data_IF_027867093941
#
_entry.id   IF_027867093941
#
_cell.length_a   1.000
_cell.length_b   1.000
_cell.length_c   1.000
_cell.angle_alpha   90.00
_cell.angle_beta   90.00
_cell.angle_gamma   90.00
#
_symmetry.space_group_name_H-M   'P 1'
#
loop_
_entity.id
_entity.type
_entity.pdbx_description
1 polymer ?
#
# COMPACT_ATOMS: atom_id res chain seq x y z
N UNK A 1 -11.50 12.26 13.19
CA UNK A 1 -10.14 11.70 12.95
C UNK A 1 -9.62 10.89 14.29
N UNK A 2 -8.74 9.99 13.38
CA UNK A 2 -8.35 8.98 14.51
C UNK A 2 -9.11 8.08 14.73
N UNK A 3 -9.09 7.99 16.34
CA UNK A 3 -9.92 7.11 16.97
C UNK A 3 -11.73 6.99 16.81
N UNK A 4 -12.14 7.89 16.25
CA UNK A 4 -13.82 7.76 16.03
C UNK A 4 -13.55 7.48 14.11
N UNK A 5 -12.70 7.62 13.60
CA UNK A 5 -12.71 6.53 12.52
C UNK A 5 -12.36 5.58 12.23
N UNK A 6 -11.98 4.89 13.54
CA UNK A 6 -11.86 3.44 13.53
C UNK A 6 -12.98 3.26 14.04
N UNK A 7 -13.60 3.58 15.22
CA UNK A 7 -15.15 3.55 15.37
C UNK A 7 -16.16 3.52 14.72
N UNK A 8 -15.73 4.67 13.58
CA UNK A 8 -16.94 4.44 12.63
C UNK A 8 -16.83 3.19 11.56
N UNK A 9 -15.40 3.21 11.07
CA UNK A 9 -14.80 1.95 10.28
C UNK A 9 -16.10 0.78 10.45
N UNK A 10 -15.79 0.39 11.88
CA UNK A 10 -16.62 -1.00 12.52
C UNK A 10 -17.83 -1.19 11.94
N UNK A 11 -18.62 0.21 11.70
CA UNK A 11 -20.01 0.29 11.41
C UNK A 11 -20.33 0.30 9.93
N UNK A 12 -19.76 0.87 9.02
CA UNK A 12 -19.82 1.78 7.81
C UNK A 12 -18.98 0.29 6.94
N UNK A 13 -18.07 -0.55 7.59
CA UNK A 13 -17.38 -1.88 6.90
C UNK A 13 -18.68 -3.03 6.98
N UNK A 14 -19.30 -3.14 8.09
CA UNK A 14 -20.36 -4.47 8.41
C UNK A 14 -21.66 -4.04 7.78
N UNK A 15 -21.81 -2.54 7.14
CA UNK A 15 -23.03 -2.44 6.37
C UNK A 15 -22.54 -2.61 5.07
N UNK A 16 -21.49 -2.50 4.38
CA UNK A 16 -21.09 -2.56 3.10
C UNK A 16 -21.13 -3.92 2.77
N UNK A 17 -20.03 -4.92 3.68
CA UNK A 17 -20.61 -6.62 4.58
C UNK A 17 -22.25 -6.79 4.02
N UNK A 18 -23.06 -6.26 4.82
CA UNK A 18 -24.23 -6.33 4.61
C UNK A 18 -24.68 -6.46 3.51
N UNK A 19 -24.84 -5.37 2.64
CA UNK A 19 -25.21 -5.17 1.58
C UNK A 19 -24.39 -6.18 0.65
N UNK A 20 -23.26 -6.35 0.67
CA UNK A 20 -23.17 -7.14 -0.80
C UNK A 20 -23.49 -8.70 -0.16
N UNK A 21 -23.54 -9.46 1.28
CA UNK A 21 -24.26 -10.13 1.21
C UNK A 21 -25.61 -9.99 0.54
N UNK A 22 -26.34 -9.30 0.91
CA UNK A 22 -28.01 -9.07 0.45
C UNK A 22 -27.67 -9.32 -1.13
N UNK A 23 -26.44 -8.84 -1.88
CA UNK A 23 -27.04 -8.38 -3.41
C UNK A 23 -26.20 -9.95 -3.44
N UNK A 24 -25.73 -10.63 -2.74
CA UNK A 24 -25.16 -12.29 -3.01
C UNK A 24 -24.17 -11.59 -3.94
N UNK A 25 -22.95 -10.59 -3.90
CA UNK A 25 -21.84 -10.63 -4.24
C UNK A 25 -20.56 -10.28 -3.53
N UNK A 26 -19.45 -10.52 -3.69
CA UNK A 26 -18.13 -10.10 -3.00
C UNK A 26 -18.60 -8.50 -3.14
N UNK A 27 -18.19 -7.49 -2.46
CA UNK A 27 -18.39 -6.02 -2.43
C UNK A 27 -17.64 -5.27 -3.15
N UNK A 28 -16.34 -5.78 -3.94
CA UNK A 28 -15.95 -5.20 -5.28
C UNK A 28 -16.50 -5.65 -6.19
N UNK A 29 -17.27 -6.25 -6.41
CA UNK A 29 -18.25 -6.64 -7.76
C UNK A 29 -19.28 -5.82 -7.45
N UNK A 30 -19.85 -5.88 -6.43
CA UNK A 30 -21.04 -4.93 -6.09
C UNK A 30 -20.77 -3.45 -6.58
N UNK A 31 -19.44 -2.65 -6.06
CA UNK A 31 -18.90 -1.16 -6.13
C UNK A 31 -18.96 -1.32 -7.64
N UNK A 32 -18.17 -2.18 -8.58
CA UNK A 32 -17.79 -1.78 -9.65
C UNK A 32 -19.27 -2.06 -10.64
N UNK A 33 -19.86 -2.74 -10.00
CA UNK A 33 -21.14 -2.55 -10.74
C UNK A 33 -22.64 -1.66 -10.96
N UNK A 34 -22.17 -0.76 -9.16
CA UNK A 34 -22.81 0.31 -9.52
C UNK A 34 -22.42 1.49 -11.04
N UNK A 35 -23.88 2.03 -10.86
CA UNK A 35 -23.57 3.27 -11.90
C UNK A 35 -22.43 4.03 -11.14
N UNK A 36 -21.87 5.00 -11.80
CA UNK A 36 -20.68 5.74 -11.29
C UNK A 36 -21.41 7.10 -11.26
N UNK A 37 -22.46 7.33 -11.49
CA UNK A 37 -23.38 8.52 -10.30
C UNK A 37 -23.43 7.87 -8.90
N UNK A 38 -23.94 6.91 -9.18
CA UNK A 38 -24.44 5.96 -8.04
C UNK A 38 -23.55 5.89 -6.92
N UNK A 39 -22.26 5.45 -7.36
CA UNK A 39 -21.13 5.73 -6.70
C UNK A 39 -20.77 6.92 -5.97
N UNK A 40 -20.45 8.04 -6.81
CA UNK A 40 -20.28 9.21 -6.77
C UNK A 40 -21.27 9.86 -5.77
N UNK A 41 -22.45 9.51 -5.49
CA UNK A 41 -23.28 10.07 -4.77
C UNK A 41 -22.88 9.81 -3.41
N UNK A 42 -22.56 9.02 -3.25
CA UNK A 42 -21.68 8.38 -2.10
C UNK A 42 -20.89 8.51 -1.45
N UNK A 43 -19.69 9.24 -2.19
CA UNK A 43 -18.13 9.97 -2.08
C UNK A 43 -18.84 11.15 -1.84
N UNK A 44 -18.16 11.95 -0.71
CA UNK A 44 -17.77 12.93 -0.29
C UNK A 44 -16.19 13.82 -1.03
N UNK A 45 -16.85 15.03 -1.84
CA UNK A 45 -15.51 15.71 -2.31
C UNK A 45 -15.04 16.63 -1.64
N UNK A 46 -15.48 16.36 -0.35
CA UNK A 46 -15.61 18.20 0.67
C UNK A 46 -13.94 18.56 1.05
N UNK A 47 -13.29 19.46 0.76
CA UNK A 47 -11.73 19.63 0.87
C UNK A 47 -11.07 18.77 0.14
N UNK A 48 -11.16 18.16 -1.00
CA UNK A 48 -10.21 18.00 -2.04
C UNK A 48 -11.27 18.05 -3.57
N UNK A 49 -12.26 19.10 -3.72
CA UNK A 49 -12.53 19.51 -4.91
C UNK A 49 -11.57 20.81 -5.96
N UNK A 50 -10.39 21.42 -5.19
CA UNK A 50 -9.70 22.13 -5.33
C UNK A 50 -8.44 21.01 -6.45
N UNK A 51 -8.75 19.98 -6.19
CA UNK A 51 -7.70 18.91 -7.16
C UNK A 51 -8.53 18.27 -7.55
N UNK A 52 -9.82 17.07 -6.82
CA UNK A 52 -10.40 16.53 -7.83
C UNK A 52 -11.86 17.08 -8.22
N UNK A 53 -12.60 17.28 -9.18
CA UNK A 53 -14.08 17.81 -9.29
C UNK A 53 -14.94 16.04 -8.83
N UNK A 54 -16.24 16.54 -9.09
CA UNK A 54 -16.82 15.01 -9.30
C UNK A 54 -16.77 14.51 -10.91
N UNK A 55 -17.12 15.84 -11.58
CA UNK A 55 -16.75 15.14 -13.22
C UNK A 55 -15.91 14.59 -13.28
N UNK A 56 -14.63 15.25 -13.15
CA UNK A 56 -13.36 14.27 -13.40
C UNK A 56 -13.39 12.77 -12.85
N UNK A 57 -13.39 12.75 -11.77
CA UNK A 57 -13.57 11.61 -11.09
C UNK A 57 -14.56 10.44 -11.48
N UNK A 58 -15.50 11.11 -12.47
CA UNK A 58 -16.53 10.74 -13.06
C UNK A 58 -15.84 9.81 -14.27
N UNK A 59 -15.25 10.74 -14.82
CA UNK A 59 -14.53 10.67 -16.20
C UNK A 59 -13.20 9.23 -15.95
N UNK A 60 -12.34 9.73 -14.67
CA UNK A 60 -11.79 8.80 -14.80
C UNK A 60 -12.30 7.17 -14.17
N UNK A 61 -13.82 6.94 -12.98
CA UNK A 61 -14.36 5.85 -13.23
C UNK A 61 -14.76 4.99 -14.65
N UNK A 62 -15.52 5.80 -15.15
CA UNK A 62 -15.89 5.69 -16.41
C UNK A 62 -14.56 4.89 -17.63
N UNK A 63 -13.76 5.63 -17.63
CA UNK A 63 -12.61 5.05 -18.04
C UNK A 63 -12.25 4.00 -17.44
N UNK A 64 -11.89 3.23 -16.53
CA UNK A 64 -11.44 2.73 -15.58
C UNK A 64 -12.47 0.93 -15.88
N UNK A 65 -14.02 1.76 -15.85
CA UNK A 65 -14.92 1.20 -16.14
C UNK A 65 -14.78 0.03 -17.71
N UNK A 66 -14.43 0.75 -18.87
CA UNK A 66 -14.27 0.71 -19.82
C UNK A 66 -13.29 -0.33 -20.04
N UNK A 67 -12.24 -0.24 -19.14
CA UNK A 67 -11.10 -1.03 -19.39
C UNK A 67 -11.21 -2.59 -18.73
N UNK A 68 -12.24 -3.01 -18.01
CA UNK A 68 -12.35 -3.97 -17.34
C UNK A 68 -12.55 -5.08 -18.35
N UNK A 69 -11.85 -6.23 -17.87
CA UNK A 69 -12.33 -7.45 -18.50
C UNK A 69 -13.42 -8.07 -18.43
N UNK A 70 -13.76 -7.92 -20.03
CA UNK A 70 -15.39 -8.50 -20.53
C UNK A 70 -16.10 -9.33 -19.82
N UNK A 71 -15.21 -10.79 -19.40
CA UNK A 71 -15.69 -11.47 -18.58
C UNK A 71 -15.10 -11.43 -17.22
N UNK A 72 -15.96 -11.16 -16.11
CA UNK A 72 -15.42 -10.79 -14.83
C UNK A 72 -14.98 -12.31 -14.49
N UNK A 73 -15.26 -13.06 -14.67
CA UNK A 73 -14.57 -14.56 -14.33
C UNK A 73 -13.66 -14.94 -14.43
N UNK A 74 -13.00 -13.54 -15.56
CA UNK A 74 -11.34 -13.65 -15.42
C UNK A 74 -10.62 -13.55 -14.19
N UNK A 75 -11.26 -12.67 -13.60
CA UNK A 75 -10.46 -11.85 -12.32
C UNK A 75 -10.19 -13.43 -11.45
N UNK A 76 -11.00 -13.99 -11.64
CA UNK A 76 -10.75 -15.27 -10.78
C UNK A 76 -9.36 -16.26 -11.35
N UNK A 77 -8.81 -15.65 -12.61
CA UNK A 77 -8.13 -16.47 -13.09
C UNK A 77 -6.92 -15.56 -12.86
N UNK A 78 -6.87 -14.43 -12.92
CA UNK A 78 -6.08 -13.06 -12.83
C UNK A 78 -5.57 -12.99 -11.33
N UNK A 79 -4.69 -13.54 -10.87
CA UNK A 79 -3.77 -13.26 -9.60
C UNK A 79 -4.05 -11.88 -9.70
N UNK A 80 -4.66 -11.42 -8.50
CA UNK A 80 -4.77 -10.07 -7.95
C UNK A 80 -2.93 -9.57 -7.21
N UNK A 81 -2.49 -8.66 -7.93
CA UNK A 81 -0.62 -8.35 -7.48
C UNK A 81 -0.98 -8.33 -6.01
N UNK A 82 0.08 -9.37 -5.07
CA UNK A 82 -0.10 -9.56 -3.73
C UNK A 82 1.35 -9.72 -3.33
N UNK A 83 1.66 -9.42 -1.96
CA UNK A 83 2.97 -9.83 -2.07
C UNK A 83 2.95 -10.54 -0.38
N UNK A 84 3.73 -11.66 -0.04
CA UNK A 84 3.51 -11.92 1.32
C UNK A 84 5.20 -11.29 2.57
N UNK A 85 4.48 -11.31 3.75
CA UNK A 85 5.19 -11.25 4.59
C UNK A 85 5.87 -12.30 5.53
N UNK A 86 5.53 -13.33 4.81
CA UNK A 86 5.82 -14.63 5.72
C UNK A 86 7.43 -14.85 6.34
N UNK A 87 8.38 -14.16 5.83
CA UNK A 87 9.97 -14.77 5.84
C UNK A 87 10.20 -13.27 6.02
N UNK A 88 9.46 -12.14 6.20
CA UNK A 88 10.21 -10.69 6.47
C UNK A 88 10.09 -10.02 8.04
N UNK A 89 9.68 -10.96 8.63
CA UNK A 89 9.29 -10.40 10.23
C UNK A 89 10.68 -10.50 11.31
N UNK A 90 10.54 -9.53 11.99
CA UNK A 90 12.06 -9.27 12.81
C UNK A 90 12.25 -10.23 13.75
N UNK A 91 13.11 -10.44 14.35
CA UNK A 91 13.59 -11.74 15.18
C UNK A 91 13.70 -12.71 14.42
N UNK A 92 13.49 -12.99 13.26
CA UNK A 92 13.90 -14.29 12.58
C UNK A 92 15.62 -15.00 12.30
N UNK A 93 15.77 -16.06 12.69
CA UNK A 93 16.99 -16.26 12.15
C UNK A 93 16.94 -16.60 10.35
N UNK A 94 18.14 -16.70 10.36
CA UNK A 94 18.53 -16.58 8.64
C UNK A 94 18.08 -18.12 8.01
N UNK A 95 18.15 -19.47 8.96
CA UNK A 95 18.08 -20.63 8.80
C UNK A 95 16.10 -20.69 8.60
N UNK A 96 15.54 -20.03 9.60
CA UNK A 96 13.88 -19.21 9.43
C UNK A 96 13.97 -18.83 8.23
N UNK A 97 14.10 -17.89 7.79
CA UNK A 97 13.88 -16.74 6.44
C UNK A 97 14.21 -17.69 5.15
N UNK A 98 15.45 -18.42 5.11
CA UNK A 98 15.92 -19.51 4.56
C UNK A 98 14.40 -20.15 4.22
N UNK A 99 13.89 -21.23 4.87
CA UNK A 99 13.00 -21.80 4.96
C UNK A 99 11.59 -20.82 4.32
N UNK A 100 11.18 -19.86 5.18
CA UNK A 100 9.77 -19.89 4.80
C UNK A 100 10.21 -18.55 3.02
N UNK A 101 11.42 -18.38 2.71
CA UNK A 101 11.61 -17.64 1.53
C UNK A 101 11.27 -18.96 0.00
N UNK A 102 11.98 -20.00 0.30
CA UNK A 102 11.70 -21.45 -0.12
C UNK A 102 10.52 -21.93 -0.29
N UNK A 103 9.92 -22.14 0.52
CA UNK A 103 7.97 -22.04 0.74
C UNK A 103 7.92 -21.46 0.23
N UNK A 104 7.81 -20.24 0.17
CA UNK A 104 6.69 -19.08 -0.40
C UNK A 104 7.30 -18.79 -2.10
N UNK A 105 8.39 -19.17 -2.82
CA UNK A 105 8.56 -19.17 -3.93
C UNK A 105 8.22 -20.60 -4.79
N UNK A 106 8.19 -21.54 -3.77
CA UNK A 106 7.70 -23.25 -4.25
C UNK A 106 5.69 -22.93 -4.79
N UNK A 107 5.29 -22.02 -3.27
CA UNK A 107 3.89 -21.43 -3.87
C UNK A 107 3.22 -20.57 -4.76
N UNK A 108 4.83 -20.38 -5.66
CA UNK A 108 4.57 -19.09 -6.78
C UNK A 108 4.33 -17.61 -6.33
N UNK A 109 4.67 -17.59 -5.23
CA UNK A 109 4.88 -15.81 -4.58
C UNK A 109 5.95 -15.09 -5.38
N UNK A 110 6.33 -13.89 -6.16
CA UNK A 110 6.80 -13.13 -6.83
C UNK A 110 6.92 -12.02 -6.16
N UNK A 111 7.03 -11.61 -4.54
CA UNK A 111 6.88 -9.98 -4.31
C UNK A 111 6.82 -11.08 -2.61
N UNK A 112 7.64 -10.38 -1.94
CA UNK A 112 8.32 -10.29 -0.87
C UNK A 112 8.83 -8.83 -0.12
N UNK A 113 8.06 -8.87 1.22
CA UNK A 113 8.18 -7.89 2.15
C UNK A 113 8.59 -7.93 3.36
N UNK A 114 10.06 -6.97 3.85
CA UNK A 114 10.23 -7.33 4.84
C UNK A 114 10.15 -6.36 6.33
N UNK A 115 10.01 -6.41 7.38
CA UNK A 115 10.62 -5.73 8.22
C UNK A 115 12.09 -5.44 8.39
N UNK A 116 12.24 -4.09 8.89
CA UNK A 116 13.45 -3.23 9.08
C UNK A 116 13.72 -2.39 9.80
N UNK A 117 14.50 -1.73 10.05
CA UNK A 117 14.76 -0.71 10.83
C UNK A 117 14.81 -0.98 12.44
N UNK A 118 15.69 -1.83 12.95
CA UNK A 118 15.87 -2.20 14.55
C UNK A 118 17.40 -1.79 14.34
N UNK A 119 18.21 -2.39 13.59
CA UNK A 119 19.97 -2.41 13.05
C UNK A 119 20.11 -2.38 11.57
N UNK A 120 20.67 -1.19 11.46
CA UNK A 120 21.15 -1.19 9.71
C UNK A 120 22.07 -2.66 9.17
N UNK A 121 22.47 -2.57 10.16
CA UNK A 121 23.92 -3.91 9.56
C UNK A 121 23.12 -5.00 9.72
N UNK A 122 22.08 -5.42 10.12
CA UNK A 122 21.17 -6.45 10.29
C UNK A 122 20.43 -6.52 8.81
N UNK A 123 20.06 -5.30 8.33
CA UNK A 123 18.63 -5.43 7.39
C UNK A 123 19.76 -5.30 6.21
N UNK A 124 20.63 -4.84 6.44
CA UNK A 124 21.57 -5.00 4.90
C UNK A 124 21.85 -6.30 4.71
N UNK A 125 22.51 -7.43 5.84
CA UNK A 125 22.36 -8.44 6.03
C UNK A 125 21.16 -9.20 5.35
N UNK A 126 20.17 -9.08 6.23
CA UNK A 126 18.44 -10.00 5.60
C UNK A 126 18.49 -9.39 4.03
N UNK A 127 18.14 -8.23 3.96
CA UNK A 127 18.11 -7.74 2.37
C UNK A 127 19.01 -8.58 1.73
N UNK A 128 20.29 -8.52 1.86
CA UNK A 128 21.24 -9.33 1.13
C UNK A 128 20.80 -10.84 1.07
N UNK A 129 20.25 -11.63 2.01
CA UNK A 129 20.11 -12.90 2.04
C UNK A 129 18.79 -12.93 1.61
N UNK A 130 17.74 -12.52 1.01
CA UNK A 130 16.69 -12.54 0.77
C UNK A 130 16.65 -12.36 -0.86
N UNK A 131 17.32 -11.01 -0.68
CA UNK A 131 17.64 -11.21 -2.99
C UNK A 131 18.23 -12.47 -3.13
N UNK A 132 19.38 -12.47 -2.83
CA UNK A 132 20.22 -13.99 -3.53
C UNK A 132 18.91 -14.89 -3.39
N UNK A 133 18.04 -15.22 -2.57
CA UNK A 133 17.36 -16.63 -2.60
C UNK A 133 16.00 -16.19 -3.48
N UNK A 134 15.87 -14.77 -3.73
CA UNK A 134 14.65 -14.57 -4.27
C UNK A 134 14.80 -14.39 -5.75
N UNK A 135 15.96 -13.92 -5.85
CA UNK A 135 16.56 -13.60 -7.11
C UNK A 135 16.05 -12.05 -7.43
N UNK A 136 16.65 -11.69 -8.86
CA UNK A 136 16.05 -10.09 -9.35
C UNK A 136 14.79 -10.35 -9.91
N UNK A 137 14.21 -11.40 -10.68
CA UNK A 137 12.96 -11.27 -10.94
C UNK A 137 11.83 -11.16 -10.16
N UNK A 138 12.10 -11.84 -8.85
CA UNK A 138 11.36 -11.20 -7.94
C UNK A 138 11.39 -10.03 -7.44
N UNK A 139 10.29 -9.27 -6.43
CA UNK A 139 10.32 -8.19 -6.19
C UNK A 139 10.67 -8.01 -4.80
N UNK A 140 11.44 -7.62 -3.75
CA UNK A 140 11.30 -6.98 -2.58
C UNK A 140 11.19 -5.54 -2.61
N UNK A 141 10.87 -5.48 -1.07
CA UNK A 141 10.03 -4.39 -0.37
C UNK A 141 10.32 -4.21 0.72
N UNK A 142 10.70 -3.10 1.94
CA UNK A 142 10.70 -2.74 2.62
C UNK A 142 9.73 -1.97 3.69
N UNK A 143 9.45 -2.27 5.20
CA UNK A 143 8.85 -1.74 5.53
C UNK A 143 9.65 -1.62 7.03
N UNK A 144 9.69 -0.20 7.18
CA UNK A 144 10.23 0.56 8.94
C UNK A 144 9.95 0.73 9.75
N UNK A 145 8.04 1.04 9.42
CA UNK A 145 7.25 1.14 10.44
C UNK A 145 7.43 1.88 11.37
N UNK A 146 7.76 3.21 10.54
CA UNK A 146 8.07 5.00 10.94
C UNK A 146 9.72 4.68 11.91
N UNK A 147 10.25 4.28 12.02
CA UNK A 147 10.90 4.37 13.27
C UNK A 147 12.29 4.93 12.86
N UNK A 148 12.31 5.43 11.63
CA UNK A 148 13.70 6.30 11.17
C UNK A 148 13.21 7.74 11.13
N UNK A 149 13.77 8.54 11.92
CA UNK A 149 13.74 10.26 11.28
C UNK A 149 14.21 10.27 9.80
N UNK A 150 13.86 11.29 9.29
CA UNK A 150 13.77 12.22 7.85
C UNK A 150 15.72 11.59 7.65
N UNK A 151 16.42 12.08 8.45
CA UNK A 151 18.30 12.02 8.42
C UNK A 151 18.67 10.65 7.67
N UNK A 152 17.97 9.91 8.99
CA UNK A 152 18.17 8.16 9.12
C UNK A 152 17.65 7.73 7.86
N UNK A 153 16.41 7.60 7.64
CA UNK A 153 15.81 7.10 6.10
C UNK A 153 16.51 7.56 5.04
N UNK A 154 17.41 9.09 5.05
CA UNK A 154 17.80 9.17 3.54
C UNK A 154 19.18 8.15 3.63
N UNK A 155 19.54 8.26 4.89
CA UNK A 155 21.29 7.78 4.81
C UNK A 155 20.78 6.09 4.98
N UNK A 156 19.55 5.86 5.20
CA UNK A 156 19.76 3.81 5.37
C UNK A 156 18.81 3.45 4.10
N UNK A 157 18.45 4.25 3.01
CA UNK A 157 17.88 4.27 1.89
C UNK A 157 19.29 4.23 0.86
N UNK A 158 19.99 5.29 0.96
CA UNK A 158 21.17 4.86 0.68
C UNK A 158 22.10 3.80 0.47
N UNK A 159 21.86 2.95 1.89
CA UNK A 159 22.61 1.96 1.68
C UNK A 159 22.03 0.51 1.50
N UNK A 160 20.45 0.50 1.50
CA UNK A 160 19.75 -0.74 1.27
C UNK A 160 19.34 -0.42 -0.33
N UNK A 161 19.50 0.77 -1.40
CA UNK A 161 19.11 0.41 -2.39
C UNK A 161 20.01 -0.50 -3.47
N UNK A 162 20.84 -0.55 -2.90
CA UNK A 162 21.81 -2.11 -3.52
C UNK A 162 20.70 -3.30 -3.86
N UNK A 163 19.87 -3.23 -3.44
CA UNK A 163 19.43 -4.54 -3.30
C UNK A 163 17.90 -4.40 -4.29
N UNK A 164 18.06 -3.59 -4.47
CA UNK A 164 16.63 -3.25 -6.01
C UNK A 164 15.33 -3.49 -5.16
N UNK A 165 14.88 -3.07 -4.48
CA UNK A 165 13.72 -2.52 -3.33
C UNK A 165 13.00 -1.55 -4.61
N UNK A 166 11.62 -2.35 -4.46
CA UNK A 166 10.74 -2.06 -5.29
C UNK A 166 9.69 -0.34 -4.50
N UNK A 167 9.65 -0.78 -3.31
CA UNK A 167 9.41 0.42 -2.35
C UNK A 167 9.65 0.36 -0.91
N UNK A 168 10.26 1.63 -0.21
CA UNK A 168 9.95 1.93 1.26
C UNK A 168 9.01 2.15 2.08
N UNK A 169 8.32 1.42 2.48
CA UNK A 169 7.08 1.89 3.29
C UNK A 169 7.19 2.10 4.64
N UNK A 170 6.78 3.52 4.92
CA UNK A 170 6.47 3.81 5.97
C UNK A 170 7.93 4.39 6.97
N UNK A 171 8.85 4.68 5.59
CA UNK A 171 10.53 4.85 6.51
C UNK A 171 10.32 6.16 7.63
N UNK A 172 9.45 6.95 7.66
CA UNK A 172 9.62 7.89 8.57
C UNK A 172 8.22 8.13 9.25
N UNK A 173 7.72 9.12 10.18
CA UNK A 173 6.22 9.26 10.88
C UNK A 173 5.20 9.70 9.47
N UNK A 174 4.57 9.39 9.45
CA UNK A 174 3.18 9.35 8.34
C UNK A 174 2.76 10.37 8.68
N UNK A 175 2.57 10.85 9.38
CA UNK A 175 1.85 12.69 9.17
C UNK A 175 2.98 13.72 8.98
N UNK A 176 4.34 13.06 8.36
CA UNK A 176 4.97 14.19 7.63
C UNK A 176 5.50 14.16 6.54
N UNK A 177 4.33 14.66 5.63
CA UNK A 177 4.08 14.81 4.20
C UNK A 177 5.68 15.70 4.17
N UNK A 178 6.39 16.57 4.75
CA UNK A 178 7.25 17.62 4.14
C UNK A 178 8.68 16.46 4.51
N UNK A 179 8.87 15.52 5.56
CA UNK A 179 9.54 14.79 5.65
C UNK A 179 9.79 13.44 4.51
N UNK A 180 8.64 13.48 3.56
CA UNK A 180 8.07 12.49 2.83
C UNK A 180 8.84 13.27 1.57
N UNK A 181 8.36 14.30 1.32
CA UNK A 181 9.03 15.00 0.33
C UNK A 181 10.58 15.05 0.54
N UNK A 182 11.35 15.45 1.48
CA UNK A 182 12.84 15.78 1.77
C UNK A 182 13.46 14.41 1.24
N UNK A 183 12.58 12.94 1.77
CA UNK A 183 13.31 11.77 1.49
C UNK A 183 13.74 11.43 -0.12
N UNK A 184 12.38 11.61 -0.60
CA UNK A 184 12.35 11.59 -2.25
C UNK A 184 12.96 12.46 -3.20
N UNK A 185 13.11 13.82 -2.55
CA UNK A 185 13.81 14.90 -3.28
C UNK A 185 15.78 14.01 -3.32
N UNK A 186 15.94 13.79 -1.82
CA UNK A 186 17.19 12.81 -1.76
C UNK A 186 17.45 12.10 -2.54
N UNK A 187 16.40 11.30 -3.13
CA UNK A 187 16.36 9.64 -3.70
C UNK A 187 15.19 9.79 -4.69
N UNK A 188 15.65 10.75 -5.70
CA UNK A 188 14.45 10.04 -6.59
C UNK A 188 14.05 9.30 -7.79
N UNK A 189 15.07 8.08 -7.29
CA UNK A 189 15.19 7.25 -8.18
C UNK A 189 14.45 6.34 -7.11
N UNK A 190 14.05 6.62 -5.81
CA UNK A 190 13.38 5.18 -4.89
C UNK A 190 12.05 5.11 -5.06
N UNK A 191 11.23 4.71 -4.28
CA UNK A 191 9.83 5.03 -4.17
C UNK A 191 9.52 4.28 -2.93
N UNK A 192 8.76 5.48 -2.82
CA UNK A 192 8.05 5.81 -1.01
C UNK A 192 6.90 4.87 -1.13
N UNK A 193 5.80 4.16 -0.38
CA UNK A 193 4.95 3.59 0.17
C UNK A 193 4.76 3.82 1.24
N UNK A 194 3.37 4.70 1.54
CA UNK A 194 2.30 4.95 2.82
C UNK A 194 0.83 4.93 2.68
N UNK A 195 0.71 5.37 4.09
CA UNK A 195 -1.25 5.28 4.07
C UNK A 195 -1.48 4.42 4.76
N UNK A 196 -1.32 3.23 5.67
CA UNK A 196 -2.16 2.49 6.36
C UNK A 196 -1.96 2.75 7.67
N UNK A 197 -1.62 3.88 7.69
CA UNK A 197 -1.66 5.20 9.32
C UNK A 197 -2.54 6.51 8.97
N UNK A 198 -2.39 6.92 7.27
CA UNK A 198 -2.97 8.18 7.13
C UNK A 198 -4.83 7.72 7.59
N UNK A 199 -5.19 8.91 8.36
CA UNK A 199 -6.43 8.95 8.47
C UNK A 199 -7.62 9.94 7.73
N UNK A 200 -7.30 10.10 6.55
CA UNK A 200 -8.17 11.20 5.85
C UNK A 200 -7.84 12.01 4.35
N UNK A 201 -8.92 11.79 3.44
CA UNK A 201 -8.62 12.30 2.41
C UNK A 201 -7.46 13.37 2.13
N UNK A 202 -7.79 14.22 3.36
CA UNK A 202 -7.00 15.55 2.79
C UNK A 202 -5.44 15.58 3.09
N UNK A 203 -5.12 14.60 4.00
CA UNK A 203 -3.38 14.13 4.44
C UNK A 203 -3.39 13.18 3.00
N UNK A 204 -4.26 12.38 2.23
CA UNK A 204 -3.68 11.42 1.08
C UNK A 204 -3.58 12.91 -0.19
N UNK A 205 -4.47 14.00 -0.20
CA UNK A 205 -4.53 14.92 -0.88
C UNK A 205 -3.22 15.62 -1.05
N UNK A 206 -2.21 15.88 0.11
CA UNK A 206 -0.99 16.90 0.40
C UNK A 206 0.31 15.72 0.17
N UNK A 207 -0.04 14.83 0.02
CA UNK A 207 0.62 13.44 -0.10
C UNK A 207 1.30 13.55 -1.62
N UNK A 208 -0.15 13.26 -2.37
CA UNK A 208 -0.04 13.38 -4.12
C UNK A 208 0.24 14.73 -4.61
N UNK A 209 0.18 16.04 -3.95
CA UNK A 209 0.34 16.88 -4.54
C UNK A 209 1.67 16.96 -4.33
N UNK A 210 2.11 16.82 -3.12
CA UNK A 210 3.96 17.49 -3.17
C UNK A 210 4.64 16.33 -3.89
N UNK A 211 4.37 15.45 -4.28
CA UNK A 211 4.61 13.90 -4.90
C UNK A 211 5.89 13.59 -3.93
N UNK A 212 5.20 12.66 -3.05
CA UNK A 212 6.09 12.59 -2.01
C UNK A 212 5.51 11.28 -1.39
N UNK A 213 4.96 10.34 -2.11
CA UNK A 213 5.37 9.07 -2.39
C UNK A 213 4.49 8.53 -3.67
N UNK A 214 4.80 7.27 -3.85
CA UNK A 214 4.86 6.59 -4.90
C UNK A 214 3.19 5.54 -4.98
N UNK A 215 3.68 4.79 -3.86
CA UNK A 215 2.79 3.77 -3.67
C UNK A 215 1.81 4.25 -2.69
N UNK A 216 0.30 4.43 -2.86
CA UNK A 216 -1.02 4.54 -1.94
C UNK A 216 -1.49 3.57 -1.24
N UNK A 217 -1.26 3.29 -0.20
CA UNK A 217 -1.85 2.17 0.70
C UNK A 217 -2.72 2.62 1.73
N UNK A 218 -4.30 2.21 1.47
CA UNK A 218 -5.33 2.32 1.95
C UNK A 218 -6.17 2.22 2.51
N UNK A 219 -5.89 2.45 3.80
CA UNK A 219 -6.32 1.34 5.15
C UNK A 219 -8.30 1.67 5.50
N UNK A 220 -8.89 0.66 5.10
CA UNK A 220 -10.61 1.41 5.22
C UNK A 220 -10.99 1.55 6.77
N UNK A 221 -10.11 1.01 7.65
CA UNK A 221 -10.32 1.31 9.03
C UNK A 221 -10.13 2.65 9.72
N UNK A 222 -8.84 3.08 9.09
CA UNK A 222 -8.53 4.13 9.22
C UNK A 222 -8.95 5.49 8.69
N UNK A 223 -9.58 5.32 7.33
CA UNK A 223 -10.44 6.42 6.71
C UNK A 223 -11.74 6.78 7.16
N UNK A 224 -12.28 5.36 8.02
CA UNK A 224 -13.48 5.17 8.13
C UNK A 224 -14.64 4.58 7.24
N UNK A 225 -14.26 4.07 6.25
CA UNK A 225 -14.70 3.23 5.45
C UNK A 225 -14.09 3.24 4.03
N UNK A 226 -14.58 2.05 3.02
CA UNK A 226 -14.14 1.99 1.81
C UNK A 226 -15.13 3.35 0.86
#
# INVERSE_FOLDING_TARGET
KGVTHLAAAAFFNAIWDLISKFHKKPLWRYIIELKTRDLLDKLSFSYIDDVITKDEAAKIIDQKKTNLPSNLDDLNSTIFPAYTTAAGWLGYSDEKMKGLVEENLSKGWTHFKMKVGQDIERDIHRCKLVRELIGHENKLMVDSNQIWSVNETIENIGKLKQFDILFYEEPTNPDDVLGFKKIKDAHPDVNLATGEMIQNKVMFKQFIENKSLDYCQIDSCRIASI
#
